data_IF_618120467422
#
_entry.id   IF_618120467422
#
_cell.length_a   1.000
_cell.length_b   1.000
_cell.length_c   1.000
_cell.angle_alpha   90.00
_cell.angle_beta   90.00
_cell.angle_gamma   90.00
#
_symmetry.space_group_name_H-M   'P 1'
#
loop_
_entity.id
_entity.type
_entity.pdbx_description
1 polymer ?
#
# COMPACT_ATOMS: atom_id res chain seq x y z
N UNK A 1 14.29 4.49 -0.09
CA UNK A 1 15.44 4.24 0.96
C UNK A 1 15.69 2.36 1.03
N UNK A 2 14.38 1.61 1.54
CA UNK A 2 14.13 -0.02 1.32
C UNK A 2 14.46 -0.24 -0.37
N UNK A 3 13.85 0.46 -1.47
CA UNK A 3 14.76 -0.30 -2.72
C UNK A 3 15.94 -0.15 -3.05
N UNK A 4 16.64 1.02 -2.34
CA UNK A 4 18.06 1.48 -2.91
C UNK A 4 18.93 0.10 -1.58
N UNK A 5 18.51 -0.02 -0.51
CA UNK A 5 18.48 -1.09 0.42
C UNK A 5 19.27 -2.39 -0.45
N UNK A 6 18.06 -2.71 -1.07
CA UNK A 6 17.98 -4.88 -1.78
C UNK A 6 18.27 -4.18 -2.95
N UNK A 7 18.77 -3.29 -3.59
CA UNK A 7 18.95 -3.33 -5.00
C UNK A 7 20.28 -1.95 -4.64
N UNK A 8 21.50 -2.05 -4.92
CA UNK A 8 22.33 -1.00 -4.15
C UNK A 8 22.59 0.24 -5.72
N UNK A 9 22.27 -0.68 -7.11
CA UNK A 9 22.46 0.07 -8.02
C UNK A 9 21.63 1.16 -8.64
N UNK A 10 20.58 1.14 -7.63
CA UNK A 10 19.28 1.91 -7.61
C UNK A 10 19.65 3.67 -6.51
N UNK A 11 19.69 4.50 -7.23
CA UNK A 11 19.94 5.67 -6.92
C UNK A 11 18.39 6.24 -5.98
N UNK A 12 18.35 6.91 -4.90
CA UNK A 12 17.06 7.63 -4.43
C UNK A 12 16.84 8.56 -5.71
N UNK A 13 17.42 9.76 -6.46
CA UNK A 13 16.95 10.38 -7.66
C UNK A 13 16.50 9.52 -8.70
N UNK A 14 16.86 8.64 -8.97
CA UNK A 14 16.31 7.83 -9.84
C UNK A 14 14.89 6.92 -10.03
N UNK A 15 14.85 7.07 -8.81
CA UNK A 15 13.43 6.46 -7.78
C UNK A 15 12.25 8.34 -8.23
N UNK A 16 12.92 8.92 -7.72
CA UNK A 16 12.25 10.58 -7.92
C UNK A 16 11.82 11.15 -9.31
N UNK A 17 12.48 10.73 -10.71
CA UNK A 17 12.15 10.48 -11.69
C UNK A 17 11.27 9.83 -12.62
N UNK A 18 10.19 9.80 -13.06
CA UNK A 18 9.10 8.87 -13.31
C UNK A 18 9.97 8.49 -14.54
N UNK A 19 10.63 8.79 -15.66
CA UNK A 19 11.20 7.89 -16.42
C UNK A 19 11.92 6.85 -16.44
N UNK A 20 12.83 7.10 -15.26
CA UNK A 20 14.12 6.57 -14.86
C UNK A 20 13.53 5.27 -13.98
N UNK A 21 12.24 5.66 -12.88
CA UNK A 21 11.79 4.47 -12.04
C UNK A 21 10.69 3.30 -12.71
N UNK A 22 10.70 4.04 -14.23
CA UNK A 22 9.79 2.90 -15.21
C UNK A 22 10.40 2.45 -15.57
N UNK A 23 11.67 2.70 -16.07
CA UNK A 23 12.79 2.07 -16.87
C UNK A 23 13.41 1.11 -15.56
N UNK A 24 13.63 1.41 -14.66
CA UNK A 24 13.67 0.21 -13.25
C UNK A 24 12.91 -0.84 -13.43
N UNK A 25 11.64 -0.49 -12.95
CA UNK A 25 10.67 -1.28 -12.91
C UNK A 25 10.96 -2.49 -14.07
N UNK A 26 10.53 -2.01 -15.34
CA UNK A 26 10.73 -3.09 -16.51
C UNK A 26 11.84 -3.83 -16.57
N UNK A 27 13.27 -3.14 -16.15
CA UNK A 27 14.64 -3.83 -15.95
C UNK A 27 14.56 -4.96 -14.95
N UNK A 28 12.88 -5.27 -14.27
CA UNK A 28 13.21 -6.21 -13.41
C UNK A 28 11.75 -6.93 -13.40
N UNK A 29 11.13 -7.11 -14.91
CA UNK A 29 9.74 -7.39 -15.20
C UNK A 29 9.07 -6.69 -15.06
N UNK A 30 8.30 -6.04 -14.60
CA UNK A 30 7.32 -4.92 -13.77
C UNK A 30 6.64 -4.49 -15.25
N UNK A 31 5.08 -4.81 -15.37
CA UNK A 31 4.24 -4.23 -16.39
C UNK A 31 3.66 -3.37 -15.74
N UNK A 32 4.61 -1.82 -16.57
CA UNK A 32 4.02 -0.72 -16.14
C UNK A 32 2.20 0.14 -16.64
N UNK A 33 1.29 -0.11 -16.18
CA UNK A 33 0.14 0.64 -16.94
C UNK A 33 -0.08 1.97 -16.73
N UNK A 34 -0.14 2.51 -17.64
CA UNK A 34 -0.88 3.83 -18.91
C UNK A 34 -1.38 4.67 -17.34
N UNK A 35 -2.08 4.29 -16.37
CA UNK A 35 -2.78 5.08 -15.53
C UNK A 35 -1.79 5.06 -14.03
N UNK A 36 -0.85 4.49 -14.41
CA UNK A 36 0.02 4.16 -12.89
C UNK A 36 0.89 5.78 -12.76
N UNK A 37 1.01 6.68 -11.50
CA UNK A 37 1.60 7.72 -11.34
C UNK A 37 3.27 7.24 -10.82
N UNK A 38 3.88 8.12 -10.19
CA UNK A 38 5.12 7.48 -9.56
C UNK A 38 5.56 7.04 -8.43
N UNK A 39 4.06 7.52 -7.75
CA UNK A 39 3.99 6.41 -6.39
C UNK A 39 3.79 5.10 -6.73
N UNK A 40 2.75 4.90 -7.16
CA UNK A 40 2.43 3.34 -7.79
C UNK A 40 3.73 2.52 -8.37
N UNK A 41 4.30 3.49 -8.78
CA UNK A 41 5.84 2.70 -9.58
C UNK A 41 6.63 2.26 -8.66
N UNK A 42 7.05 3.77 -7.81
CA UNK A 42 7.85 3.02 -6.40
C UNK A 42 7.19 1.87 -5.96
N UNK A 43 5.99 1.74 -5.18
CA UNK A 43 5.72 0.62 -3.95
C UNK A 43 5.64 -0.63 -5.33
N UNK A 44 5.44 -0.56 -6.56
CA UNK A 44 5.88 -2.42 -7.39
C UNK A 44 6.81 -2.83 -7.15
N UNK A 45 8.07 -1.46 -7.58
CA UNK A 45 9.55 -1.77 -7.35
C UNK A 45 9.78 -2.28 -5.38
N UNK A 46 8.96 -1.61 -4.90
CA UNK A 46 9.29 -2.09 -3.50
C UNK A 46 8.90 -3.46 -3.22
N UNK A 47 7.94 -3.84 -3.44
CA UNK A 47 6.96 -5.33 -3.34
C UNK A 47 8.26 -5.98 -3.91
N UNK A 48 8.36 -6.00 -5.53
CA UNK A 48 9.27 -6.97 -6.17
C UNK A 48 10.57 -7.23 -5.63
N UNK A 49 11.25 -6.26 -5.05
CA UNK A 49 13.04 -6.02 -4.56
C UNK A 49 12.80 -5.91 -3.45
N UNK A 50 11.73 -5.73 -2.49
CA UNK A 50 12.17 -5.47 -1.08
C UNK A 50 11.55 -5.95 -0.02
N UNK A 51 10.15 -6.28 -0.29
CA UNK A 51 9.45 -7.12 0.61
C UNK A 51 9.64 -8.27 1.34
N UNK A 52 10.31 -9.35 0.06
CA UNK A 52 10.51 -10.47 0.29
C UNK A 52 11.75 -10.80 1.43
N UNK A 53 12.74 -9.78 1.59
CA UNK A 53 13.60 -9.57 2.45
C UNK A 53 13.44 -8.49 3.69
N UNK A 54 12.22 -8.69 3.86
CA UNK A 54 11.78 -8.32 5.45
C UNK A 54 11.78 -9.15 6.77
N UNK A 55 12.80 -9.56 6.84
CA UNK A 55 12.62 -11.45 7.72
C UNK A 55 12.33 -10.61 8.91
N UNK A 56 13.40 -9.22 9.76
CA UNK A 56 13.34 -9.17 10.85
C UNK A 56 11.96 -8.09 10.92
N UNK A 57 11.29 -7.73 12.42
CA UNK A 57 10.19 -6.98 12.42
C UNK A 57 10.79 -5.73 12.16
N UNK A 58 10.21 -5.20 10.71
CA UNK A 58 10.64 -3.69 9.96
C UNK A 58 9.20 -2.97 10.13
N UNK A 59 9.53 -2.13 10.39
CA UNK A 59 8.81 -0.71 9.93
C UNK A 59 8.93 -0.07 8.53
N UNK A 60 7.88 -0.14 7.32
CA UNK A 60 8.07 0.39 6.21
C UNK A 60 7.21 1.65 6.25
N UNK A 61 7.50 2.93 6.19
CA UNK A 61 7.30 4.35 6.28
C UNK A 61 7.00 5.21 5.36
N UNK A 62 6.63 6.05 5.50
CA UNK A 62 6.43 7.40 4.06
C UNK A 62 6.38 6.50 3.09
N UNK A 63 4.59 5.96 2.66
CA UNK A 63 3.79 5.68 1.45
C UNK A 63 3.41 6.79 0.86
N UNK A 64 3.63 6.78 -0.49
CA UNK A 64 3.11 7.40 -1.44
C UNK A 64 1.85 7.72 -1.40
N UNK A 65 1.11 9.15 -1.52
CA UNK A 65 -0.24 9.26 -1.10
C UNK A 65 -0.92 8.56 -2.27
N UNK A 66 -0.37 8.31 -3.57
CA UNK A 66 -1.63 7.83 -4.42
C UNK A 66 -1.73 6.72 -4.43
N UNK A 67 -1.32 6.17 -3.48
CA UNK A 67 -1.35 4.15 -2.72
C UNK A 67 -1.99 4.42 -1.64
N UNK A 68 -2.44 5.59 -0.89
CA UNK A 68 -2.73 5.83 0.33
C UNK A 68 -4.02 6.41 0.43
N UNK A 69 -4.98 5.86 -0.47
CA UNK A 69 -5.78 7.08 -0.32
C UNK A 69 -7.24 7.02 0.74
N UNK A 70 -6.72 6.67 1.81
CA UNK A 70 -7.81 7.03 2.83
C UNK A 70 -6.52 7.73 3.95
N UNK A 71 -5.39 7.78 3.74
CA UNK A 71 -4.44 8.08 4.56
C UNK A 71 -4.19 10.10 4.47
N UNK A 72 -4.08 10.56 5.69
CA UNK A 72 -3.48 12.12 5.53
C UNK A 72 -2.15 12.62 4.69
N UNK A 73 -1.90 13.02 4.16
CA UNK A 73 -0.84 13.18 3.10
C UNK A 73 0.33 14.22 4.63
N UNK A 74 1.49 13.34 4.45
CA UNK A 74 2.42 14.50 5.16
C UNK A 74 2.68 15.75 5.41
N UNK A 75 2.37 16.90 6.30
CA UNK A 75 2.51 18.19 6.45
C UNK A 75 3.62 18.99 5.21
N UNK A 76 5.26 18.40 5.66
CA UNK A 76 6.19 18.79 4.78
C UNK A 76 6.35 18.29 3.63
N UNK A 77 5.62 16.57 3.33
CA UNK A 77 5.58 16.70 2.27
C UNK A 77 4.68 15.66 1.16
N UNK A 78 4.07 16.51 0.96
CA UNK A 78 1.91 16.04 0.55
C UNK A 78 2.17 14.54 -1.20
N UNK A 79 3.71 14.20 -0.94
CA UNK A 79 3.97 13.46 -2.12
C UNK A 79 3.67 11.76 -1.23
N UNK A 80 4.11 12.34 0.27
CA UNK A 80 4.08 11.27 1.14
C UNK A 80 2.97 10.72 1.96
N UNK A 81 2.35 10.08 2.75
CA UNK A 81 1.44 9.99 3.72
C UNK A 81 2.24 9.38 4.98
N UNK A 82 1.32 10.00 5.88
CA UNK A 82 1.23 9.13 7.40
C UNK A 82 1.11 8.13 7.43
N UNK A 83 1.90 7.28 7.05
CA UNK A 83 1.77 5.71 6.79
C UNK A 83 2.73 4.91 6.96
N UNK A 84 2.10 3.74 8.03
CA UNK A 84 3.33 2.36 8.05
C UNK A 84 2.96 1.44 7.76
N UNK A 85 3.30 0.27 6.99
CA UNK A 85 3.45 -0.78 7.18
C UNK A 85 4.37 -1.78 8.13
N UNK A 86 3.89 -2.99 8.30
CA UNK A 86 4.70 -3.45 9.40
C UNK A 86 4.89 -4.77 8.76
N UNK A 87 5.89 -5.31 8.82
CA UNK A 87 6.70 -6.88 8.29
C UNK A 87 7.14 -7.37 9.25
N UNK A 88 7.24 -8.75 9.64
CA UNK A 88 7.95 -9.95 9.92
C UNK A 88 8.34 -11.17 8.64
N UNK A 89 8.98 -11.44 8.49
CA UNK A 89 9.40 -13.05 7.69
C UNK A 89 8.60 -12.74 6.18
N UNK A 90 8.90 -11.43 5.92
CA UNK A 90 8.66 -11.53 4.23
C UNK A 90 7.26 -11.27 3.61
N UNK A 91 6.37 -10.55 5.15
CA UNK A 91 4.95 -10.24 5.19
C UNK A 91 4.45 -9.10 5.43
N UNK A 92 3.62 -8.19 5.15
CA UNK A 92 3.02 -7.46 6.10
C UNK A 92 2.21 -7.90 7.07
N UNK A 93 2.27 -7.69 8.61
CA UNK A 93 1.78 -7.85 9.16
C UNK A 93 0.44 -7.40 9.93
N UNK A 94 0.44 -5.81 9.32
CA UNK A 94 0.04 -4.72 10.12
C UNK A 94 0.15 -3.44 9.22
N UNK A 95 -0.72 -2.81 8.80
CA UNK A 95 -1.31 -1.16 8.16
C UNK A 95 -1.75 -0.25 9.31
N UNK A 96 -0.89 0.69 9.19
CA UNK A 96 -1.38 1.87 10.15
C UNK A 96 -1.23 3.50 9.65
N UNK A 97 -2.50 4.39 9.84
CA UNK A 97 -1.82 5.65 9.19
C UNK A 97 -2.86 6.56 9.87
N UNK A 98 -2.51 7.78 9.81
CA UNK A 98 -3.18 9.04 9.96
C UNK A 98 -4.07 8.85 9.56
N UNK A 99 -5.36 9.15 9.54
CA UNK A 99 -6.86 8.84 8.58
C UNK A 99 -6.84 10.29 8.07
N UNK A 100 -7.08 10.20 7.05
CA UNK A 100 -7.66 11.29 6.11
C UNK A 100 -9.05 12.43 6.97
N UNK A 101 -8.98 13.56 7.63
CA UNK A 101 -10.35 13.98 7.99
C UNK A 101 -10.72 14.87 7.01
N UNK A 102 -10.01 15.55 6.02
CA UNK A 102 -10.23 16.12 5.08
C UNK A 102 -11.46 15.19 3.98
N UNK A 103 -12.94 16.29 3.87
CA UNK A 103 -13.89 15.64 3.28
C UNK A 103 -13.86 15.85 2.07
N UNK A 104 -12.76 17.44 1.79
CA UNK A 104 -13.09 17.62 0.50
C UNK A 104 -11.90 16.98 0.12
N UNK A 105 -10.55 16.96 0.53
CA UNK A 105 -9.24 15.81 -0.25
C UNK A 105 -10.12 14.30 0.00
N UNK A 106 -11.03 14.11 0.43
CA UNK A 106 -11.15 12.55 0.48
C UNK A 106 -11.94 12.29 -1.03
N UNK A 107 -12.97 13.14 -0.86
CA UNK A 107 -14.05 13.20 -2.00
C UNK A 107 -13.08 13.41 -3.08
N UNK A 108 -12.12 13.96 -3.68
CA UNK A 108 -10.87 14.24 -4.78
C UNK A 108 -10.24 13.16 -4.99
N UNK A 109 -10.05 12.67 -3.85
CA UNK A 109 -9.50 11.42 -3.94
C UNK A 109 -9.89 9.85 -4.29
N UNK A 110 -11.60 9.94 -4.04
CA UNK A 110 -12.13 8.98 -4.36
C UNK A 110 -12.54 9.55 -5.77
N UNK A 111 -13.16 10.18 -5.90
CA UNK A 111 -12.31 10.48 -7.42
C UNK A 111 -11.45 9.94 -8.56
N UNK A 112 -10.64 10.03 -8.03
CA UNK A 112 -9.24 9.51 -8.58
C UNK A 112 -9.14 8.32 -8.50
N UNK A 113 -9.57 7.59 -7.50
CA UNK A 113 -10.04 5.80 -7.44
C UNK A 113 -10.64 5.67 -8.64
N UNK A 114 -12.18 6.47 -9.01
CA UNK A 114 -13.16 6.14 -9.50
C UNK A 114 -12.69 6.04 -11.27
N UNK A 115 -11.62 7.14 -11.74
CA UNK A 115 -10.83 7.43 -12.97
C UNK A 115 -10.18 6.22 -13.03
N UNK A 116 -9.18 5.91 -12.50
CA UNK A 116 -8.13 4.73 -12.12
C UNK A 116 -9.11 3.49 -12.53
N UNK A 117 -10.22 3.16 -11.95
CA UNK A 117 -11.30 1.97 -11.86
C UNK A 117 -11.66 1.87 -13.62
N UNK A 118 -11.68 3.12 -13.36
CA UNK A 118 -12.61 2.86 -15.35
C UNK A 118 -11.17 2.66 -16.07
N UNK A 119 -9.79 3.35 -15.96
CA UNK A 119 -8.59 2.82 -16.34
C UNK A 119 -8.66 1.26 -16.52
N UNK A 120 -8.82 0.62 -15.44
CA UNK A 120 -8.95 -0.89 -15.51
C UNK A 120 -8.22 -1.52 -14.31
N UNK A 121 -7.98 -0.20 -13.55
CA UNK A 121 -7.42 -0.98 -12.23
C UNK A 121 -8.67 -1.40 -11.21
N UNK A 122 -8.16 -3.13 -11.19
CA UNK A 122 -9.59 -3.60 -10.78
C UNK A 122 -9.47 -3.43 -9.03
N UNK A 123 -8.27 -3.19 -8.46
CA UNK A 123 -8.44 -2.61 -7.25
C UNK A 123 -8.90 -1.62 -6.44
N UNK A 124 -8.88 -0.34 -7.42
CA UNK A 124 -9.49 0.86 -6.99
C UNK A 124 -10.66 1.12 -6.17
N UNK A 125 -10.91 2.01 -5.94
CA UNK A 125 -11.62 1.87 -4.76
C UNK A 125 -13.48 2.84 -5.75
N UNK A 126 -15.06 2.41 -5.25
CA UNK A 126 -15.97 3.23 -5.37
C UNK A 126 -15.98 4.66 -4.65
N UNK A 127 -16.85 5.20 -5.28
CA UNK A 127 -16.89 6.75 -4.65
C UNK A 127 -17.82 6.72 -3.81
N UNK A 128 -17.75 6.33 -2.42
CA UNK A 128 -18.09 6.48 -0.57
C UNK A 128 -19.08 7.23 -0.60
N UNK A 129 -20.18 7.79 -0.61
CA UNK A 129 -20.92 9.43 -0.59
C UNK A 129 -21.26 9.44 1.46
N UNK A 130 -21.74 7.83 1.81
CA UNK A 130 -21.54 7.87 2.96
C UNK A 130 -20.71 8.17 4.05
N UNK A 131 -19.39 7.83 3.32
CA UNK A 131 -18.32 8.30 4.11
C UNK A 131 -17.91 9.33 3.98
N UNK A 132 -18.18 10.18 3.33
CA UNK A 132 -17.69 11.45 2.71
C UNK A 132 -18.96 12.29 3.58
N UNK A 133 -20.53 11.80 3.89
CA UNK A 133 -20.98 12.85 4.69
C UNK A 133 -20.76 12.54 6.11
N UNK A 134 -20.11 11.17 6.67
CA UNK A 134 -19.60 10.74 7.80
C UNK A 134 -18.27 11.77 8.00
N UNK A 135 -17.58 12.21 7.12
CA UNK A 135 -16.72 13.13 7.14
C UNK A 135 -16.68 14.67 7.95
N UNK A 136 -18.27 15.13 6.54
CA UNK A 136 -18.18 16.55 7.26
C UNK A 136 -19.42 16.62 8.59
N UNK A 137 -19.26 15.72 9.12
CA UNK A 137 -19.97 15.69 10.49
C UNK A 137 -18.50 15.88 11.75
N UNK A 138 -17.30 15.30 10.98
CA UNK A 138 -16.27 16.04 11.70
C UNK A 138 -15.76 14.54 12.49
N UNK A 139 -14.34 14.25 11.70
CA UNK A 139 -13.29 13.51 12.13
C UNK A 139 -12.28 14.00 13.17
N UNK A 140 -12.16 14.13 14.29
CA UNK A 140 -10.77 14.69 15.04
C UNK A 140 -9.34 13.52 14.72
N UNK A 141 -8.41 14.38 15.02
CA UNK A 141 -7.00 13.55 14.67
C UNK A 141 -7.05 12.77 15.07
N UNK A 142 -6.97 11.25 13.96
CA UNK A 142 -6.95 9.89 14.75
C UNK A 142 -5.85 9.07 13.74
N UNK A 143 -5.97 7.97 14.75
CA UNK A 143 -5.21 7.39 13.87
C UNK A 143 -5.83 5.85 14.06
N UNK A 144 -5.43 5.28 12.47
CA UNK A 144 -5.93 3.76 12.43
C UNK A 144 -5.03 2.55 11.84
N UNK A 145 -5.38 1.61 12.79
CA UNK A 145 -4.70 0.58 12.83
C UNK A 145 -5.19 -0.91 12.05
N UNK A 146 -5.05 -1.69 11.29
CA UNK A 146 -5.20 -2.71 11.33
C UNK A 146 -4.44 -4.01 11.41
N UNK A 147 -4.81 -4.95 11.94
CA UNK A 147 -3.62 -6.56 12.21
C UNK A 147 -3.82 -7.68 11.56
N UNK A 148 -3.26 -7.98 10.47
CA UNK A 148 -3.84 -9.40 10.09
C UNK A 148 -3.94 -10.77 11.00
N UNK A 149 -4.84 -10.65 12.09
CA UNK A 149 -4.63 -11.60 13.05
C UNK A 149 -4.85 -12.94 11.94
N UNK A 150 -5.12 -13.85 10.85
CA UNK A 150 -4.50 -14.92 10.30
C UNK A 150 -2.99 -15.19 10.25
N UNK A 151 -2.75 -13.98 9.90
CA UNK A 151 -0.72 -13.54 9.17
C UNK A 151 -0.09 -13.97 10.59
N UNK A 152 -1.12 -13.12 11.35
CA UNK A 152 -0.09 -12.74 13.20
C UNK A 152 -0.40 -14.70 14.01
N UNK A 153 -1.32 -15.04 13.45
CA UNK A 153 -1.45 -16.71 14.28
C UNK A 153 -0.52 -17.81 13.40
N UNK A 154 -0.32 -17.36 11.80
CA UNK A 154 0.88 -18.28 11.17
C UNK A 154 2.03 -17.57 11.97
N UNK A 155 2.49 -16.60 12.31
CA UNK A 155 3.74 -16.06 12.75
C UNK A 155 3.95 -16.83 14.21
N UNK A 156 2.88 -16.97 15.15
CA UNK A 156 3.09 -17.76 16.34
C UNK A 156 3.51 -18.80 16.28
N UNK A 157 2.92 -19.91 15.24
CA UNK A 157 2.58 -21.04 15.26
C UNK A 157 3.36 -22.22 14.08
N UNK A 158 4.23 -20.83 13.74
CA UNK A 158 5.28 -21.31 12.60
C UNK A 158 4.42 -21.90 11.11
N UNK A 159 3.03 -21.74 10.79
CA UNK A 159 2.33 -21.94 9.40
C UNK A 159 2.67 -21.53 8.95
N UNK A 160 2.98 -22.09 7.62
CA UNK A 160 3.85 -21.71 6.15
C UNK A 160 2.77 -21.29 5.32
N UNK A 161 0.82 -21.80 5.55
CA UNK A 161 -0.38 -21.40 4.75
C UNK A 161 -1.37 -21.08 5.52
N UNK A 162 -1.70 -19.73 4.98
CA UNK A 162 -2.98 -19.14 5.99
C UNK A 162 -4.55 -20.66 5.96
N UNK A 163 -4.54 -20.94 5.22
CA UNK A 163 -4.87 -22.47 5.34
C UNK A 163 -5.28 -23.76 6.55
N UNK A 164 -3.89 -23.23 7.09
CA UNK A 164 -4.04 -23.91 8.33
C UNK A 164 -3.92 -23.00 9.56
N UNK A 165 -4.79 -22.06 9.52
CA UNK A 165 -4.69 -21.37 10.75
C UNK A 165 -6.46 -20.92 10.72
N UNK A 166 -7.12 -20.93 9.09
CA UNK A 166 -8.52 -20.58 8.89
C UNK A 166 -9.24 -22.02 9.27
N UNK A 167 -10.17 -21.53 10.21
CA UNK A 167 -11.12 -23.07 10.65
C UNK A 167 -11.69 -23.30 9.64
N UNK A 168 -12.30 -22.95 8.43
CA UNK A 168 -12.91 -23.04 7.63
C UNK A 168 -12.70 -22.82 6.46
N UNK A 169 -11.26 -22.65 5.91
CA UNK A 169 -10.81 -22.47 4.66
C UNK A 169 -11.67 -22.56 3.01
N UNK A 170 -11.52 -22.24 2.45
CA UNK A 170 -12.57 -22.17 0.90
C UNK A 170 -11.57 -22.81 0.26
N UNK A 171 -12.23 -24.17 -0.07
CA UNK A 171 -11.49 -25.36 -0.84
C UNK A 171 -12.13 -25.24 -2.27
N UNK A 172 -10.97 -25.80 -3.13
CA UNK A 172 -11.75 -26.24 -4.71
C UNK A 172 -12.71 -26.71 -4.63
N UNK A 173 -14.08 -27.01 -5.23
CA UNK A 173 -15.12 -28.45 -5.16
C UNK A 173 -13.98 -29.20 -5.91
N UNK A 174 -14.44 -30.93 -5.25
CA UNK A 174 -13.99 -31.88 -5.90
C UNK A 174 -14.73 -31.93 -7.17
N UNK A 175 -14.10 -32.24 -7.89
CA UNK A 175 -14.62 -32.62 -9.42
C UNK A 175 -15.19 -34.01 -9.47
#
# INVERSE_FOLDING_TARGET
EAICKYRPETVMADLDDMDKAVAIAQSIGIKIENSWGLGRVQCEIFEEVAESHLIQPTFIIEYPAEVSPLARRNDDNPFITDRFEFFIGGREIGNGFSELNDAQDQAERFEDQVRQKEAGDAEAMFFDHDYITALEHGLPPTAGLGIGIDRMVMLFTDSHTIRDVILFPAMRPNK
#
